data_IF_427607494514
#
_entry.id   IF_427607494514
#
_cell.length_a   1.000
_cell.length_b   1.000
_cell.length_c   1.000
_cell.angle_alpha   90.00
_cell.angle_beta   90.00
_cell.angle_gamma   90.00
#
_symmetry.space_group_name_H-M   'P 1'
#
loop_
_entity.id
_entity.type
_entity.pdbx_description
1 polymer ?
#
# COMPACT_ATOMS: atom_id res chain seq x y z
N UNK A 1 9.95 4.19 20.80
CA UNK A 1 9.44 3.10 19.61
C UNK A 1 8.32 2.58 20.29
N UNK A 2 8.01 1.86 19.74
CA UNK A 2 6.89 1.22 20.20
C UNK A 2 7.14 -0.54 19.21
N UNK A 3 6.83 -1.29 20.36
CA UNK A 3 6.85 -3.09 19.82
C UNK A 3 5.65 -3.75 20.24
N UNK A 4 4.39 -3.77 19.71
CA UNK A 4 3.29 -4.39 19.84
C UNK A 4 3.11 -5.82 19.29
N UNK A 5 3.28 -6.53 21.30
CA UNK A 5 3.39 -8.04 21.07
C UNK A 5 2.25 -8.45 21.74
N UNK A 6 2.12 -9.77 21.33
CA UNK A 6 1.06 -10.83 22.67
C UNK A 6 0.54 -9.89 23.54
N UNK A 7 -0.39 -10.03 24.13
CA UNK A 7 -1.05 -9.75 25.51
C UNK A 7 -0.30 -10.75 26.74
N UNK A 8 0.35 -11.65 26.37
CA UNK A 8 0.68 -12.30 27.46
C UNK A 8 1.96 -12.29 27.88
N UNK A 9 1.99 -11.83 29.19
CA UNK A 9 3.52 -11.45 29.95
C UNK A 9 4.65 -12.66 30.18
N UNK A 10 4.25 -13.76 29.69
CA UNK A 10 5.59 -14.60 29.24
C UNK A 10 6.08 -14.47 27.95
N UNK A 11 5.60 -14.05 27.21
CA UNK A 11 6.03 -13.15 26.09
C UNK A 11 6.98 -11.79 26.12
N UNK A 12 6.34 -10.81 26.60
CA UNK A 12 6.80 -9.34 27.15
C UNK A 12 8.12 -9.38 27.92
N UNK A 13 7.96 -9.84 28.69
CA UNK A 13 9.21 -10.04 29.87
C UNK A 13 10.44 -10.66 29.14
N UNK A 14 10.45 -11.20 28.28
CA UNK A 14 11.93 -12.34 27.79
C UNK A 14 12.02 -11.40 26.50
N UNK A 15 10.99 -10.90 26.04
CA UNK A 15 11.35 -9.74 24.75
C UNK A 15 11.96 -8.97 24.50
N UNK A 16 11.38 -8.13 26.56
CA UNK A 16 12.13 -6.82 26.90
C UNK A 16 13.49 -7.31 27.39
N UNK A 17 13.81 -8.45 27.76
CA UNK A 17 15.18 -8.64 27.88
C UNK A 17 16.10 -8.75 27.04
N UNK A 18 16.10 -9.67 26.08
CA UNK A 18 16.41 -9.84 24.72
C UNK A 18 16.92 -7.97 23.96
N UNK A 19 16.07 -7.33 24.27
CA UNK A 19 16.00 -5.98 22.85
C UNK A 19 16.63 -5.30 24.07
N UNK A 20 16.57 -5.43 25.66
CA UNK A 20 17.93 -4.75 26.23
C UNK A 20 19.01 -4.93 26.35
N UNK A 21 19.09 -6.38 26.35
CA UNK A 21 20.26 -6.93 26.37
C UNK A 21 20.91 -6.16 24.36
N UNK A 22 20.24 -6.28 23.38
CA UNK A 22 20.75 -5.87 22.78
C UNK A 22 20.59 -4.42 22.33
N UNK A 23 20.15 -3.71 23.11
CA UNK A 23 20.15 -2.07 23.37
C UNK A 23 21.91 -1.86 23.81
N UNK A 24 21.84 -2.15 25.00
CA UNK A 24 23.05 -2.32 25.82
C UNK A 24 24.27 -2.56 25.27
N UNK A 25 24.43 -3.48 24.34
CA UNK A 25 25.33 -3.91 23.47
C UNK A 25 25.76 -2.57 22.66
N UNK A 26 24.48 -2.71 21.72
CA UNK A 26 24.74 -0.90 20.72
C UNK A 26 25.22 0.25 21.44
N UNK A 27 24.22 0.39 22.95
CA UNK A 27 24.97 1.46 23.81
C UNK A 27 26.28 1.99 23.87
N UNK A 28 26.65 0.81 24.49
CA UNK A 28 28.48 0.06 25.18
C UNK A 28 29.05 0.48 24.01
N UNK A 29 29.01 -0.16 22.58
CA UNK A 29 29.73 0.30 21.44
C UNK A 29 29.93 1.77 21.08
N UNK A 30 28.73 2.30 21.30
CA UNK A 30 28.70 3.66 21.08
C UNK A 30 29.56 4.55 22.02
N UNK A 31 29.29 4.05 23.32
CA UNK A 31 30.04 5.01 24.45
C UNK A 31 31.56 4.59 24.77
N UNK A 32 31.80 3.57 23.48
CA UNK A 32 33.51 3.28 23.34
C UNK A 32 34.18 3.46 21.91
N UNK A 33 32.94 4.30 21.49
CA UNK A 33 33.53 4.60 19.77
C UNK A 33 33.49 4.22 19.37
N UNK A 34 33.19 2.71 19.28
CA UNK A 34 33.46 1.27 18.49
C UNK A 34 33.30 1.38 16.72
N UNK A 35 34.29 1.47 16.44
CA UNK A 35 34.57 1.59 15.24
C UNK A 35 33.27 0.92 14.30
N UNK A 36 33.39 -0.78 14.30
CA UNK A 36 32.38 -1.58 13.74
C UNK A 36 30.95 -1.09 14.12
N UNK A 37 30.66 -0.90 14.98
CA UNK A 37 29.29 -0.95 15.70
C UNK A 37 29.04 0.96 14.79
N UNK A 38 29.90 2.09 15.15
CA UNK A 38 29.63 2.89 14.15
C UNK A 38 29.35 3.00 12.83
N UNK A 39 30.21 2.25 12.16
CA UNK A 39 30.07 1.75 10.53
C UNK A 39 28.66 1.15 10.13
N UNK A 40 28.21 0.48 11.15
CA UNK A 40 26.88 -0.39 10.74
C UNK A 40 25.50 0.62 10.72
N UNK A 41 25.64 1.47 12.18
CA UNK A 41 24.56 2.73 12.22
C UNK A 41 25.08 3.46 11.03
N UNK A 42 26.15 3.74 10.58
CA UNK A 42 26.63 4.51 8.99
C UNK A 42 25.71 3.92 8.29
N UNK A 43 25.77 2.81 7.74
CA UNK A 43 25.76 1.63 6.80
C UNK A 43 23.58 2.20 7.07
N UNK A 44 23.18 1.43 7.69
CA UNK A 44 21.82 1.55 8.06
C UNK A 44 21.20 3.29 7.57
N UNK A 45 22.02 4.40 8.18
CA UNK A 45 21.37 5.28 8.34
C UNK A 45 21.78 6.03 6.40
N UNK A 46 22.89 5.89 6.19
CA UNK A 46 23.00 6.30 4.79
C UNK A 46 22.38 5.16 3.35
N UNK A 47 23.13 3.94 3.51
CA UNK A 47 22.69 2.77 2.23
C UNK A 47 21.80 2.20 2.77
N UNK A 48 21.44 1.71 3.99
CA UNK A 48 19.92 0.51 4.07
C UNK A 48 20.84 -0.73 3.76
N UNK A 49 19.61 -1.72 3.77
CA UNK A 49 20.05 -2.88 3.17
C UNK A 49 19.33 -3.28 1.96
N UNK A 50 20.34 -4.32 1.07
CA UNK A 50 20.00 -4.50 -0.31
C UNK A 50 18.77 -4.89 -0.58
N UNK A 51 18.04 -5.52 0.29
CA UNK A 51 16.14 -6.60 -0.31
C UNK A 51 15.77 -6.00 1.04
N UNK A 52 15.87 -5.21 1.97
CA UNK A 52 14.71 -5.13 3.27
C UNK A 52 14.52 -4.20 3.77
N UNK A 53 15.34 -2.83 3.68
CA UNK A 53 15.27 -1.94 4.39
C UNK A 53 16.22 -0.67 3.65
N UNK A 54 15.42 0.25 3.39
CA UNK A 54 15.30 1.78 2.76
C UNK A 54 15.79 2.49 3.26
N UNK A 55 17.31 3.40 3.53
CA UNK A 55 17.93 4.07 4.46
C UNK A 55 17.33 5.36 5.07
N UNK A 56 17.65 5.99 5.73
CA UNK A 56 16.84 6.98 5.97
C UNK A 56 17.01 8.08 4.71
N UNK A 57 18.25 8.27 4.39
CA UNK A 57 19.11 9.25 3.32
C UNK A 57 17.85 9.23 2.33
N UNK A 58 17.70 7.55 2.14
CA UNK A 58 17.12 7.61 0.46
C UNK A 58 15.59 7.56 1.18
N UNK A 59 14.86 7.56 1.96
CA UNK A 59 13.44 7.91 2.52
C UNK A 59 12.80 9.49 2.86
N UNK A 60 13.83 10.00 3.09
CA UNK A 60 13.60 11.75 3.20
C UNK A 60 14.06 12.14 1.37
N UNK A 61 14.95 11.82 0.91
CA UNK A 61 14.97 11.99 -0.43
C UNK A 61 13.84 11.56 -1.55
N UNK A 62 13.45 10.40 -1.06
CA UNK A 62 12.36 10.07 -1.99
C UNK A 62 10.96 11.09 -1.30
N UNK A 63 10.56 11.00 -0.49
CA UNK A 63 9.48 12.26 0.26
C UNK A 63 9.45 13.76 -0.71
N UNK A 64 10.78 14.34 -0.64
CA UNK A 64 11.93 15.42 -0.80
C UNK A 64 11.12 15.64 -2.73
N UNK A 65 11.48 14.36 -3.44
CA UNK A 65 11.77 14.26 -4.77
C UNK A 65 9.88 13.98 -5.14
N UNK A 66 9.03 13.84 -4.16
CA UNK A 66 7.34 13.36 -4.78
C UNK A 66 6.56 14.46 -4.43
N UNK A 67 5.15 14.56 -4.75
CA UNK A 67 4.05 15.07 -3.95
C UNK A 67 3.72 15.60 -3.06
N UNK A 68 4.79 15.06 -2.27
CA UNK A 68 4.61 15.06 -0.48
C UNK A 68 5.86 15.65 0.02
N UNK A 69 6.48 16.47 -0.87
CA UNK A 69 7.78 17.48 -0.37
C UNK A 69 7.23 18.33 0.55
N UNK A 70 6.05 18.80 0.21
CA UNK A 70 5.64 20.04 1.59
C UNK A 70 4.42 19.28 2.56
N UNK A 71 5.07 18.57 2.76
CA UNK A 71 4.10 17.72 4.19
C UNK A 71 4.80 18.11 5.13
N UNK A 72 5.75 18.76 5.58
CA UNK A 72 7.11 18.90 6.33
C UNK A 72 7.96 19.93 5.75
N UNK A 73 8.13 21.21 6.34
CA UNK A 73 9.09 22.29 5.79
C UNK A 73 10.21 22.32 6.38
N UNK A 74 10.25 21.55 7.69
CA UNK A 74 11.83 21.15 7.89
C UNK A 74 12.69 19.97 8.01
N UNK A 75 11.99 19.06 6.51
CA UNK A 75 12.37 18.03 6.63
C UNK A 75 14.17 18.25 5.35
N UNK A 76 15.01 17.51 5.83
CA UNK A 76 15.99 17.91 5.34
C UNK A 76 17.06 16.51 5.13
N UNK A 77 17.80 16.12 4.25
CA UNK A 77 18.44 14.88 3.93
C UNK A 77 19.78 15.26 5.31
N UNK A 78 20.21 14.53 6.04
CA UNK A 78 21.23 14.90 7.38
C UNK A 78 22.69 13.82 6.86
N UNK A 79 23.58 14.46 6.88
CA UNK A 79 25.02 13.35 6.75
C UNK A 79 25.01 12.43 8.03
N UNK A 80 25.94 12.12 7.76
CA UNK A 80 26.65 10.93 8.74
C UNK A 80 27.77 11.71 9.94
N UNK A 81 28.11 12.60 9.33
CA UNK A 81 28.87 13.76 10.16
C UNK A 81 28.10 14.75 11.10
N UNK A 82 26.92 14.98 10.63
CA UNK A 82 26.30 15.62 11.57
C UNK A 82 25.43 14.47 12.71
N UNK A 83 24.64 13.76 12.20
CA UNK A 83 24.66 12.60 13.27
C UNK A 83 25.62 11.59 14.13
N UNK A 84 26.48 11.27 13.80
CA UNK A 84 27.18 10.81 14.50
C UNK A 84 27.39 11.62 16.03
N UNK A 85 27.66 12.91 16.41
CA UNK A 85 27.89 13.44 17.67
C UNK A 85 26.87 13.20 18.80
N UNK A 86 25.55 13.20 17.54
CA UNK A 86 24.31 13.08 18.87
C UNK A 86 24.04 11.63 19.09
N UNK A 87 24.42 10.65 18.50
CA UNK A 87 24.45 9.40 19.32
C UNK A 87 24.61 8.92 20.62
N UNK A 88 25.32 9.78 21.21
CA UNK A 88 26.14 9.68 22.33
C UNK A 88 24.89 10.23 23.14
N UNK A 89 24.59 11.03 22.97
CA UNK A 89 23.46 11.88 24.25
C UNK A 89 22.04 10.98 23.38
N UNK A 90 22.02 10.99 22.79
CA UNK A 90 20.65 9.72 22.14
C UNK A 90 20.64 8.53 22.87
N UNK A 91 21.76 7.64 22.97
CA UNK A 91 21.63 6.56 23.95
C UNK A 91 21.77 6.66 25.52
N UNK A 92 21.95 7.48 25.49
CA UNK A 92 21.94 7.83 27.28
C UNK A 92 20.46 7.87 27.72
N UNK A 93 19.59 8.77 26.99
CA UNK A 93 18.35 8.59 27.36
C UNK A 93 17.26 7.61 26.75
N UNK A 94 17.53 6.45 26.05
CA UNK A 94 16.25 5.91 25.95
C UNK A 94 17.01 4.65 27.08
N UNK A 95 14.89 4.03 27.26
CA UNK A 95 15.05 3.29 28.39
C UNK A 95 14.10 2.36 27.55
N UNK A 96 14.32 0.97 27.82
CA UNK A 96 13.70 -0.09 27.19
C UNK A 96 12.36 -0.87 28.76
N UNK A 97 11.18 -0.45 28.29
CA UNK A 97 10.00 -0.52 29.35
C UNK A 97 8.96 -1.83 28.88
N UNK A 98 8.70 -2.51 29.76
CA UNK A 98 7.58 -3.71 29.44
C UNK A 98 6.75 -2.81 29.90
N UNK A 99 5.40 -2.27 29.53
CA UNK A 99 3.42 -1.71 29.62
C UNK A 99 2.99 -2.99 29.88
N UNK A 100 2.38 -3.53 31.20
CA UNK A 100 1.62 -4.55 31.19
C UNK A 100 1.06 -4.32 32.17
N UNK A 101 -0.69 -5.48 32.45
CA UNK A 101 -1.52 -5.39 33.77
C UNK A 101 -0.98 -5.43 35.02
N UNK A 102 -0.16 -6.21 35.13
CA UNK A 102 0.80 -6.23 36.52
C UNK A 102 1.82 -4.94 36.92
N UNK A 103 2.54 -4.32 36.00
CA UNK A 103 3.47 -3.72 36.41
C UNK A 103 3.47 -2.20 36.83
N UNK A 104 4.14 -1.80 37.99
CA UNK A 104 3.90 -0.48 38.38
C UNK A 104 4.40 0.72 37.51
N UNK A 105 5.42 0.02 36.00
CA UNK A 105 6.00 0.50 35.05
C UNK A 105 4.67 1.57 34.18
N UNK A 106 4.14 2.50 34.55
CA UNK A 106 3.35 3.01 33.74
C UNK A 106 4.19 3.89 33.33
N UNK A 107 4.00 4.76 32.15
CA UNK A 107 4.96 5.29 31.51
C UNK A 107 4.49 6.89 32.04
N UNK A 108 5.36 7.53 33.03
CA UNK A 108 5.18 8.29 33.41
C UNK A 108 5.65 9.53 32.76
N UNK A 109 5.10 10.14 31.87
CA UNK A 109 5.75 11.21 31.01
C UNK A 109 5.44 12.64 31.53
N UNK A 110 5.15 12.63 32.87
CA UNK A 110 5.08 14.07 33.70
C UNK A 110 6.11 14.10 34.43
N UNK A 111 7.01 12.95 34.81
CA UNK A 111 8.17 13.49 35.76
C UNK A 111 9.31 13.79 35.18
N UNK A 112 8.93 13.56 33.90
CA UNK A 112 10.10 13.50 32.82
C UNK A 112 9.94 14.81 32.01
N UNK A 113 8.69 15.73 32.03
CA UNK A 113 8.29 16.66 31.60
C UNK A 113 9.40 17.81 30.78
N UNK A 114 10.33 18.24 32.02
CA UNK A 114 11.56 19.01 31.68
C UNK A 114 12.49 18.41 31.06
N UNK A 115 12.75 17.40 30.85
CA UNK A 115 14.55 16.68 30.25
C UNK A 115 13.70 15.55 28.90
N UNK A 116 12.58 15.54 28.97
CA UNK A 116 12.01 14.67 27.55
C UNK A 116 12.29 12.77 28.36
N UNK A 117 12.11 11.81 27.50
CA UNK A 117 11.98 10.81 27.74
C UNK A 117 12.37 9.91 26.43
N UNK A 118 13.06 9.36 26.06
CA UNK A 118 12.81 7.87 25.04
C UNK A 118 12.70 6.61 25.34
N UNK A 119 11.53 6.41 25.07
CA UNK A 119 11.61 4.70 25.54
C UNK A 119 11.13 4.07 23.94
N UNK A 120 11.71 2.71 24.52
CA UNK A 120 10.98 1.39 23.35
C UNK A 120 10.15 1.10 24.26
N UNK A 121 9.60 0.96 23.86
CA UNK A 121 8.02 0.36 25.02
C UNK A 121 7.30 -1.09 24.21
N UNK A 122 7.58 -1.86 25.31
CA UNK A 122 7.19 -3.06 24.68
C UNK A 122 5.34 -3.57 25.16
N UNK A 123 4.74 -3.93 24.94
CA UNK A 123 3.22 -4.55 25.37
C UNK A 123 1.90 -5.03 24.32
N UNK A 124 1.08 -4.92 25.17
CA UNK A 124 -0.45 -5.92 23.99
C UNK A 124 -1.61 -4.95 24.57
N UNK A 125 -2.61 -5.46 25.09
CA UNK A 125 -3.53 -4.95 24.68
C UNK A 125 -3.91 -3.32 25.40
N UNK A 126 -2.30 -3.21 27.12
CA UNK A 126 -3.21 -1.98 27.94
C UNK A 126 -2.47 -1.00 27.28
N UNK A 127 -1.73 -1.20 26.11
CA UNK A 127 -1.01 0.15 25.15
C UNK A 127 -2.20 0.51 24.71
N UNK A 128 -3.23 -0.65 24.10
CA UNK A 128 -4.53 -0.20 23.13
C UNK A 128 -5.49 0.87 23.67
N UNK A 129 -5.60 1.52 24.93
CA UNK A 129 -6.37 2.00 25.36
C UNK A 129 -6.47 3.00 26.21
N UNK A 130 -5.96 4.40 25.34
CA UNK A 130 -5.85 5.34 26.30
C UNK A 130 -4.81 6.14 26.27
N UNK A 131 -3.69 5.38 25.56
CA UNK A 131 -2.58 5.53 25.45
C UNK A 131 -1.64 6.34 24.37
N UNK A 132 -1.39 7.48 24.43
CA UNK A 132 -0.91 8.23 23.25
C UNK A 132 0.33 8.41 23.58
N UNK A 133 1.78 7.72 22.54
CA UNK A 133 3.03 7.75 22.62
C UNK A 133 3.25 8.84 22.19
N UNK A 134 3.60 10.27 22.74
CA UNK A 134 3.77 11.74 21.74
C UNK A 134 5.73 11.42 21.26
N UNK A 135 5.80 11.60 20.09
CA UNK A 135 6.99 11.50 19.38
C UNK A 135 7.51 9.95 18.77
N UNK A 136 6.28 8.92 18.67
CA UNK A 136 6.21 7.81 18.25
C UNK A 136 6.86 7.57 16.73
N UNK A 137 7.60 7.28 16.29
CA UNK A 137 8.58 7.11 15.06
C UNK A 137 8.91 5.57 14.72
N UNK A 138 9.40 5.17 15.09
CA UNK A 138 9.34 3.31 15.00
C UNK A 138 8.31 2.32 15.61
N UNK A 139 7.33 1.20 14.93
CA UNK A 139 6.35 0.86 14.86
C UNK A 139 6.98 -0.51 14.84
N UNK A 140 6.91 -1.77 15.72
CA UNK A 140 6.87 -2.93 15.11
C UNK A 140 5.39 -3.52 15.45
N UNK A 141 4.45 -3.68 14.65
CA UNK A 141 3.32 -3.94 14.77
C UNK A 141 3.62 -5.85 14.01
N UNK A 142 2.81 -6.52 15.28
CA UNK A 142 3.00 -7.84 14.89
C UNK A 142 1.79 -8.71 14.96
N UNK A 143 1.21 -8.15 16.40
CA UNK A 143 -0.56 -8.91 16.65
C UNK A 143 -1.48 -8.08 15.65
N UNK A 144 -1.82 -9.33 14.72
CA UNK A 144 -3.04 -9.26 14.19
C UNK A 144 -4.65 -9.10 15.18
N UNK A 145 -5.54 -8.26 14.75
CA UNK A 145 -6.09 -8.53 15.42
C UNK A 145 -7.54 -8.52 14.52
N UNK A 146 -8.75 -9.68 14.29
CA UNK A 146 -9.95 -9.30 13.12
C UNK A 146 -11.25 -8.35 13.48
N UNK A 147 -10.64 -7.67 13.81
CA UNK A 147 -11.99 -6.71 14.24
C UNK A 147 -11.78 -4.67 13.59
N UNK A 148 -12.05 -4.06 12.86
CA UNK A 148 -12.38 -3.27 11.96
C UNK A 148 -12.22 -2.06 12.83
N UNK A 149 -12.58 -2.12 14.17
CA UNK A 149 -12.58 -0.92 14.97
C UNK A 149 -11.21 -0.85 15.72
N UNK A 150 -11.32 -1.88 16.02
CA UNK A 150 -9.86 -2.28 16.94
C UNK A 150 -8.37 -1.94 15.91
N UNK A 151 -8.63 -2.29 14.83
CA UNK A 151 -7.42 -1.92 14.19
C UNK A 151 -7.71 -0.26 13.58
N UNK A 152 -8.37 0.31 13.48
CA UNK A 152 -8.96 1.74 13.24
C UNK A 152 -7.94 2.87 15.13
N UNK A 153 -8.57 1.99 15.81
CA UNK A 153 -7.82 2.52 17.21
C UNK A 153 -6.35 2.35 17.13
N UNK A 154 -5.65 1.29 16.52
CA UNK A 154 -4.18 0.87 16.41
C UNK A 154 -3.51 1.22 15.29
N UNK A 155 -4.30 1.99 14.48
CA UNK A 155 -3.69 2.83 13.28
C UNK A 155 -2.89 4.23 13.94
N UNK A 156 -3.52 4.47 14.85
CA UNK A 156 -2.39 5.54 15.70
C UNK A 156 -1.46 5.63 16.27
N UNK A 157 -0.75 4.42 16.13
CA UNK A 157 0.58 4.08 16.25
C UNK A 157 1.62 3.38 15.40
N UNK A 158 0.86 4.16 14.21
CA UNK A 158 1.91 4.24 12.74
C UNK A 158 2.91 5.73 12.98
N UNK A 159 2.85 6.33 14.64
CA UNK A 159 3.65 7.35 14.46
C UNK A 159 3.54 8.49 13.26
N UNK A 160 2.76 8.67 12.76
CA UNK A 160 3.02 9.91 11.90
C UNK A 160 2.01 11.34 12.41
N UNK A 161 3.40 11.61 12.46
CA UNK A 161 3.02 12.98 13.28
C UNK A 161 4.05 14.33 11.74
N UNK A 162 3.93 15.11 12.16
CA UNK A 162 4.43 16.31 11.75
C UNK A 162 5.56 16.55 12.14
N UNK A 163 6.78 17.02 11.50
CA UNK A 163 8.35 17.13 11.66
C UNK A 163 9.02 16.25 11.72
N UNK A 164 8.82 14.47 11.62
CA UNK A 164 9.39 13.97 11.48
C UNK A 164 8.90 12.65 10.90
N UNK A 165 8.32 13.22 9.56
CA UNK A 165 7.18 11.65 8.61
C UNK A 165 8.10 11.05 8.30
N UNK A 166 9.23 11.23 7.54
CA UNK A 166 10.56 10.75 7.16
C UNK A 166 11.35 9.70 7.50
N UNK A 167 11.28 10.40 9.30
CA UNK A 167 12.17 9.03 10.06
C UNK A 167 10.78 8.15 10.67
N UNK A 168 9.31 8.06 10.62
CA UNK A 168 8.65 7.33 10.69
C UNK A 168 9.03 5.48 10.51
N UNK A 169 9.38 4.46 10.99
CA UNK A 169 9.02 2.94 10.37
C UNK A 169 8.26 2.54 10.92
N UNK A 170 7.55 1.58 9.74
CA UNK A 170 6.48 0.36 10.35
C UNK A 170 7.29 -0.98 9.91
N UNK A 171 7.19 -1.76 10.95
CA UNK A 171 7.26 -3.35 10.52
C UNK A 171 6.64 -3.94 11.33
N UNK A 172 5.39 -4.80 10.19
CA UNK A 172 4.16 -5.51 10.20
C UNK A 172 4.56 -6.83 9.18
N UNK A 173 3.47 -7.23 9.68
CA UNK A 173 3.12 -8.53 8.50
C UNK A 173 2.48 -7.88 6.84
N UNK A 174 2.52 -9.29 6.31
CA UNK A 174 2.00 -8.62 4.53
C UNK A 174 0.30 -8.71 5.03
N UNK A 175 -0.11 -9.86 5.96
CA UNK A 175 -1.43 -9.49 6.75
C UNK A 175 -2.11 -8.27 6.51
N UNK A 176 -1.13 -7.97 8.06
CA UNK A 176 -1.64 -6.30 8.53
C UNK A 176 -1.86 -5.48 7.65
N UNK A 177 -0.74 -5.56 6.99
CA UNK A 177 -0.65 -4.45 5.82
C UNK A 177 -1.78 -4.02 4.87
N UNK A 178 -2.49 -5.57 4.51
CA UNK A 178 -3.12 -5.18 4.13
C UNK A 178 -4.57 -5.03 4.16
N UNK A 179 -5.15 -5.45 5.30
CA UNK A 179 -6.07 -5.17 6.38
C UNK A 179 -6.59 -3.66 6.58
N UNK A 180 -4.95 -3.47 6.94
CA UNK A 180 -4.97 -1.47 6.80
C UNK A 180 -5.24 -0.99 5.63
N UNK A 181 -4.85 -1.67 4.52
CA UNK A 181 -5.20 -1.04 3.35
C UNK A 181 -6.39 -0.44 2.81
N UNK A 182 -7.50 -2.30 3.38
CA UNK A 182 -8.75 -2.44 3.34
C UNK A 182 -9.19 -1.02 4.52
N UNK A 183 -9.06 -0.84 5.62
CA UNK A 183 -9.34 0.10 6.09
C UNK A 183 -9.70 1.36 5.76
N UNK A 184 -8.24 1.86 5.05
CA UNK A 184 -8.01 2.96 5.00
C UNK A 184 -8.99 3.34 3.51
N UNK A 185 -9.15 2.29 2.73
CA UNK A 185 -10.14 2.23 1.35
C UNK A 185 -11.67 2.73 1.89
N UNK A 186 -11.90 1.35 3.19
CA UNK A 186 -13.88 1.93 3.27
C UNK A 186 -13.48 2.91 3.93
N UNK A 187 -12.43 3.89 4.71
CA UNK A 187 -12.82 4.82 5.48
C UNK A 187 -12.81 6.43 4.39
N UNK A 188 -12.07 6.13 3.22
CA UNK A 188 -12.36 7.38 2.18
C UNK A 188 -13.50 7.40 1.74
N UNK A 189 -13.85 6.09 1.29
CA UNK A 189 -15.38 5.68 0.65
C UNK A 189 -16.35 6.44 1.44
N UNK A 190 -16.45 6.12 2.93
CA UNK A 190 -17.13 6.41 4.15
C UNK A 190 -16.94 8.41 3.93
N UNK A 191 -15.59 8.92 3.94
CA UNK A 191 -15.52 10.24 3.89
C UNK A 191 -16.41 10.99 2.62
N UNK A 192 -16.01 10.77 0.94
CA UNK A 192 -17.05 10.32 0.00
C UNK A 192 -18.87 10.85 0.35
N UNK A 193 -18.81 9.96 1.21
CA UNK A 193 -20.22 9.90 1.36
C UNK A 193 -20.51 11.08 2.13
N UNK A 194 -20.39 11.55 2.81
CA UNK A 194 -20.33 12.39 3.95
C UNK A 194 -20.22 13.62 2.96
N UNK A 195 -19.15 14.10 2.31
CA UNK A 195 -19.14 15.34 1.10
C UNK A 195 -20.48 15.12 0.40
N UNK A 196 -20.72 13.96 -0.17
CA UNK A 196 -22.16 13.79 -0.71
C UNK A 196 -23.23 14.15 0.33
N UNK A 197 -23.64 13.83 1.24
CA UNK A 197 -24.35 14.15 1.97
C UNK A 197 -24.40 15.88 2.18
N UNK A 198 -23.05 16.38 2.57
CA UNK A 198 -22.90 17.87 2.43
C UNK A 198 -23.62 18.33 1.80
N UNK A 199 -23.15 18.24 0.47
CA UNK A 199 -23.51 18.82 -1.01
C UNK A 199 -24.74 18.65 -0.63
N UNK A 200 -25.87 17.31 -1.19
CA UNK A 200 -27.13 17.39 -0.31
C UNK A 200 -27.89 18.13 0.17
N UNK A 201 -27.22 18.74 1.34
CA UNK A 201 -27.59 19.17 2.59
C UNK A 201 -28.58 18.46 3.57
N UNK A 202 -28.17 16.99 3.38
CA UNK A 202 -29.20 16.23 3.90
C UNK A 202 -28.58 15.80 5.55
N UNK A 203 -29.57 15.22 6.45
CA UNK A 203 -29.10 15.11 7.88
C UNK A 203 -29.12 13.33 7.78
N UNK A 204 -27.88 12.90 8.65
CA UNK A 204 -27.44 11.63 8.81
C UNK A 204 -28.99 10.74 8.78
N UNK A 205 -30.20 11.63 9.75
CA UNK A 205 -31.38 10.67 9.64
C UNK A 205 -31.82 10.21 8.34
N UNK A 206 -31.94 11.08 7.36
CA UNK A 206 -32.14 11.26 6.00
C UNK A 206 -30.95 10.59 4.92
N UNK A 207 -29.87 9.97 5.38
CA UNK A 207 -28.34 9.59 5.02
C UNK A 207 -28.12 8.36 5.12
N UNK A 208 -28.66 7.33 5.04
CA UNK A 208 -27.92 6.05 5.41
C UNK A 208 -26.77 5.62 4.72
N UNK A 209 -25.44 5.75 6.15
CA UNK A 209 -23.70 5.37 5.78
C UNK A 209 -23.54 4.05 5.54
N UNK A 210 -22.83 4.16 4.21
CA UNK A 210 -22.59 2.77 4.01
C UNK A 210 -21.58 2.38 4.22
N UNK A 211 -21.17 0.88 5.11
CA UNK A 211 -19.24 0.85 5.54
C UNK A 211 -19.29 -0.31 4.65
N UNK A 212 -17.85 -0.44 3.74
CA UNK A 212 -17.75 -1.70 3.59
C UNK A 212 -16.96 -2.71 3.69
N UNK A 213 -17.73 -3.67 3.37
CA UNK A 213 -17.32 -5.03 4.15
C UNK A 213 -16.13 -5.67 3.59
N UNK A 214 -15.05 -6.40 4.00
CA UNK A 214 -13.76 -7.32 3.97
C UNK A 214 -14.53 -8.48 3.38
N UNK A 215 -13.93 -9.82 2.56
CA UNK A 215 -14.59 -10.89 2.19
C UNK A 215 -13.66 -11.95 3.55
N UNK A 216 -14.80 -12.51 4.20
CA UNK A 216 -14.49 -13.71 5.34
C UNK A 216 -13.62 -13.00 6.47
N UNK A 217 -12.54 -12.21 6.68
CA UNK A 217 -11.74 -12.12 7.87
C UNK A 217 -11.97 -10.97 8.75
N UNK A 218 -12.10 -9.95 8.43
CA UNK A 218 -12.64 -8.34 9.09
C UNK A 218 -13.78 -8.51 9.30
N UNK A 219 -14.24 -8.22 10.59
CA UNK A 219 -15.64 -7.54 11.03
C UNK A 219 -15.42 -6.29 11.26
N UNK A 220 -16.42 -5.31 10.74
CA UNK A 220 -16.54 -4.66 10.75
C UNK A 220 -16.78 -3.64 12.65
N UNK A 221 -17.78 -4.58 13.30
CA UNK A 221 -18.14 -4.44 14.44
C UNK A 221 -18.06 -5.59 15.18
N UNK A 222 -18.83 -5.79 16.49
CA UNK A 222 -19.07 -7.01 17.27
C UNK A 222 -20.69 -7.88 16.49
N UNK A 223 -21.01 -8.75 16.35
CA UNK A 223 -22.09 -9.33 15.72
C UNK A 223 -23.08 -9.20 16.68
N UNK A 224 -23.00 -8.63 17.71
CA UNK A 224 -23.93 -8.25 18.68
C UNK A 224 -24.90 -7.09 18.82
N UNK A 225 -23.48 -6.10 18.01
CA UNK A 225 -24.01 -4.55 17.95
C UNK A 225 -24.43 -4.41 16.00
N UNK A 226 -24.46 -5.53 15.71
CA UNK A 226 -25.06 -5.09 13.95
C UNK A 226 -26.68 -5.31 14.05
N UNK A 227 -27.39 -5.06 15.40
CA UNK A 227 -28.61 -5.36 15.41
C UNK A 227 -29.73 -4.35 14.21
N UNK A 228 -29.11 -3.20 13.96
CA UNK A 228 -29.40 -2.07 13.35
C UNK A 228 -28.56 -1.89 11.81
N UNK A 229 -28.41 -3.14 10.92
CA UNK A 229 -27.51 -3.76 9.90
C UNK A 229 -28.13 -3.61 8.98
N UNK A 230 -28.83 -2.90 8.05
CA UNK A 230 -28.95 -3.81 6.37
C UNK A 230 -27.64 -3.73 5.34
N UNK A 231 -27.76 -5.29 5.29
CA UNK A 231 -26.64 -5.64 3.93
C UNK A 231 -26.60 -5.27 2.66
N UNK A 232 -26.74 -4.07 2.27
CA UNK A 232 -26.81 -3.78 0.65
C UNK A 232 -25.99 -4.29 -0.19
N UNK A 233 -26.02 -4.78 -1.15
CA UNK A 233 -25.33 -4.69 -2.45
C UNK A 233 -25.08 -3.54 -3.32
N UNK A 234 -23.76 -2.82 -3.42
CA UNK A 234 -23.70 -1.37 -3.84
C UNK A 234 -23.43 -2.04 -5.27
N UNK A 235 -24.49 -1.32 -5.92
CA UNK A 235 -23.97 -1.37 -7.48
C UNK A 235 -23.26 -0.61 -7.90
N UNK A 236 -22.64 -1.41 -9.28
CA UNK A 236 -21.14 -0.91 -9.75
C UNK A 236 -21.52 0.46 -11.10
N UNK A 237 -23.01 0.78 -10.88
CA UNK A 237 -22.85 2.06 -11.67
C UNK A 237 -22.53 2.95 -11.04
N UNK A 238 -21.72 4.45 -11.89
CA UNK A 238 -21.23 5.72 -11.38
C UNK A 238 -19.59 5.25 -10.71
N UNK A 239 -19.21 4.17 -10.86
CA UNK A 239 -18.01 4.33 -10.37
C UNK A 239 -16.68 3.65 -11.10
N UNK A 240 -15.49 4.14 -10.79
CA UNK A 240 -14.35 3.51 -11.43
C UNK A 240 -13.94 2.12 -10.70
N UNK A 241 -13.55 1.41 -11.33
CA UNK A 241 -13.00 -0.23 -10.72
C UNK A 241 -11.75 -0.42 -11.51
N UNK A 242 -10.92 -0.35 -10.38
CA UNK A 242 -9.13 -0.34 -10.65
C UNK A 242 -8.17 -2.11 -10.24
N UNK A 243 -7.92 -2.71 -11.34
CA UNK A 243 -7.20 -3.29 -10.64
C UNK A 243 -5.62 -3.10 -10.27
N UNK A 244 -5.44 -2.42 -9.21
CA UNK A 244 -4.76 -1.58 -8.26
C UNK A 244 -3.38 -2.95 -8.03
N UNK A 245 -3.66 -4.43 -8.15
CA UNK A 245 -2.58 -5.47 -7.61
C UNK A 245 -2.58 -6.48 -9.04
N UNK A 246 -1.58 -6.21 -9.34
CA UNK A 246 -1.33 -7.36 -10.22
C UNK A 246 -0.41 -9.05 -9.79
N UNK A 247 -1.08 -9.89 -10.43
CA UNK A 247 -0.32 -11.20 -10.03
C UNK A 247 0.99 -11.67 -10.61
N UNK A 248 2.23 -11.22 -9.88
CA UNK A 248 3.79 -12.09 -10.86
C UNK A 248 3.84 -13.19 -10.96
N UNK A 249 2.65 -14.32 -10.59
CA UNK A 249 3.01 -15.58 -11.34
C UNK A 249 3.08 -15.21 -12.64
N UNK A 250 4.29 -16.34 -13.58
CA UNK A 250 4.40 -16.74 -14.54
C UNK A 250 3.27 -16.44 -15.53
N UNK A 251 2.98 -17.85 -15.23
CA UNK A 251 1.93 -18.17 -15.89
C UNK A 251 0.42 -17.41 -15.86
N UNK A 252 -0.10 -17.00 -14.42
CA UNK A 252 -1.00 -16.33 -14.63
C UNK A 252 -0.73 -15.07 -15.53
N UNK A 253 0.89 -14.22 -15.86
CA UNK A 253 0.89 -13.75 -16.50
C UNK A 253 1.01 -13.86 -17.95
N UNK A 254 1.05 -15.04 -18.40
CA UNK A 254 0.93 -15.91 -19.68
C UNK A 254 -0.51 -15.89 -20.09
N UNK A 255 -1.34 -16.48 -19.30
CA UNK A 255 -3.02 -16.93 -18.78
C UNK A 255 -3.64 -15.50 -19.72
N UNK A 256 -3.63 -14.10 -18.94
CA UNK A 256 -3.58 -12.91 -19.12
C UNK A 256 -3.56 -11.94 -19.86
N UNK A 257 -2.36 -12.64 -20.38
CA UNK A 257 -1.95 -12.20 -21.97
C UNK A 257 -2.49 -12.60 -23.23
N UNK A 258 -2.66 -14.21 -22.92
CA UNK A 258 -3.41 -14.92 -24.04
C UNK A 258 -4.81 -14.49 -24.22
N UNK A 259 -5.59 -13.87 -23.03
CA UNK A 259 -6.80 -14.16 -22.86
C UNK A 259 -7.15 -12.52 -23.61
N UNK A 260 -5.84 -11.65 -23.01
CA UNK A 260 -5.90 -10.14 -24.16
C UNK A 260 -6.07 -10.01 -25.44
N UNK A 261 -4.91 -10.97 -25.63
CA UNK A 261 -4.66 -11.27 -27.23
C UNK A 261 -5.46 -11.67 -28.25
N UNK A 262 -6.58 -12.92 -27.00
CA UNK A 262 -7.86 -13.07 -27.72
C UNK A 262 -9.00 -12.28 -28.07
N UNK A 263 -8.99 -11.55 -26.88
CA UNK A 263 -10.04 -10.59 -26.58
C UNK A 263 -10.22 -9.37 -27.90
N UNK A 264 -9.14 -8.91 -27.68
CA UNK A 264 -8.59 -7.78 -28.62
C UNK A 264 -8.21 -8.41 -30.04
N UNK A 265 -8.29 -9.38 -30.37
CA UNK A 265 -8.10 -9.62 -31.76
C UNK A 265 -9.24 -10.16 -32.62
N UNK A 266 -10.80 -10.35 -31.82
CA UNK A 266 -11.86 -9.95 -32.38
C UNK A 266 -12.41 -8.62 -32.91
N UNK A 267 -11.94 -7.89 -32.42
CA UNK A 267 -12.25 -5.80 -33.10
C UNK A 267 -11.41 -6.23 -34.44
N UNK A 268 -12.22 -5.27 -35.06
CA UNK A 268 -11.30 -4.86 -36.31
C UNK A 268 -10.34 -3.69 -35.78
N UNK A 269 -10.10 -2.41 -37.17
CA UNK A 269 -9.18 -1.75 -36.74
C UNK A 269 -9.71 -0.57 -35.89
N UNK A 270 -8.77 -0.40 -34.78
CA UNK A 270 -9.02 0.64 -33.67
C UNK A 270 -8.81 2.36 -34.51
N UNK A 271 -9.53 2.75 -33.65
CA UNK A 271 -9.06 4.33 -33.71
C UNK A 271 -8.73 4.81 -32.86
N UNK A 272 -7.21 5.08 -33.66
CA UNK A 272 -6.05 5.71 -33.16
C UNK A 272 -6.49 6.96 -32.32
N UNK A 273 -6.24 6.96 -31.25
CA UNK A 273 -6.46 8.77 -30.71
C UNK A 273 -4.87 9.03 -29.51
N UNK A 274 -5.30 10.44 -30.76
CA UNK A 274 -3.61 10.74 -30.30
C UNK A 274 -2.39 10.39 -30.03
N UNK A 275 -1.78 9.36 -30.86
CA UNK A 275 -1.10 8.54 -30.31
C UNK A 275 -0.67 7.81 -29.43
N UNK A 276 -1.85 7.83 -28.31
CA UNK A 276 -2.07 7.56 -26.97
C UNK A 276 -2.70 6.76 -26.15
N UNK A 277 -3.91 6.29 -27.42
CA UNK A 277 -4.43 5.15 -27.13
C UNK A 277 -5.52 4.42 -28.46
N UNK A 278 -5.42 3.29 -28.28
CA UNK A 278 -6.43 2.66 -29.29
C UNK A 278 -7.86 2.28 -28.97
N UNK A 279 -8.96 2.41 -29.63
CA UNK A 279 -10.17 2.24 -29.37
C UNK A 279 -10.71 1.80 -30.10
N UNK A 280 -11.45 0.90 -29.60
CA UNK A 280 -12.69 -0.01 -29.98
C UNK A 280 -14.04 0.45 -29.87
N UNK A 281 -15.12 1.07 -29.94
CA UNK A 281 -16.68 1.49 -29.83
C UNK A 281 -17.74 0.09 -30.81
N UNK A 282 -18.75 -0.01 -29.85
CA UNK A 282 -19.31 -0.89 -30.14
C UNK A 282 -19.38 -2.80 -29.98
N UNK A 283 -18.36 -2.54 -28.79
CA UNK A 283 -17.92 -3.78 -28.55
C UNK A 283 -19.32 -4.44 -27.34
N UNK A 284 -19.42 -5.95 -27.89
CA UNK A 284 -20.60 -6.39 -27.29
C UNK A 284 -20.50 -6.96 -25.90
N UNK A 285 -21.19 -6.78 -25.02
CA UNK A 285 -21.30 -7.26 -23.88
C UNK A 285 -20.61 -8.95 -23.65
N UNK A 286 -21.23 -9.84 -24.28
CA UNK A 286 -20.63 -11.45 -24.27
C UNK A 286 -19.46 -11.13 -24.24
N UNK A 287 -18.52 -10.92 -25.18
CA UNK A 287 -17.28 -10.43 -25.45
C UNK A 287 -16.60 -10.06 -23.97
N UNK A 288 -17.12 -9.07 -23.65
CA UNK A 288 -16.33 -8.32 -22.16
C UNK A 288 -16.28 -9.88 -21.19
N UNK A 289 -17.41 -10.19 -21.38
CA UNK A 289 -18.23 -11.40 -20.10
C UNK A 289 -17.25 -12.50 -20.33
N UNK A 290 -17.00 -12.48 -21.62
CA UNK A 290 -15.79 -13.81 -21.63
C UNK A 290 -14.86 -13.49 -21.78
N UNK A 291 -14.19 -12.12 -21.71
CA UNK A 291 -13.01 -11.42 -21.25
C UNK A 291 -12.66 -11.82 -19.72
N UNK A 292 -13.63 -11.50 -19.19
CA UNK A 292 -13.83 -11.14 -17.46
C UNK A 292 -13.91 -12.74 -16.64
N UNK A 293 -14.43 -13.81 -17.97
CA UNK A 293 -14.00 -15.06 -17.21
C UNK A 293 -12.98 -15.82 -17.24
N UNK A 294 -11.78 -15.09 -18.62
CA UNK A 294 -10.67 -16.18 -18.58
C UNK A 294 -9.28 -15.27 -18.22
N UNK A 295 -9.98 -14.02 -17.54
CA UNK A 295 -8.50 -12.92 -16.78
C UNK A 295 -8.90 -13.35 -15.78
N UNK A 296 -7.73 -13.10 -14.94
CA UNK A 296 -7.04 -13.36 -13.10
C UNK A 296 -6.84 -12.41 -13.05
N UNK A 297 -7.48 -12.24 -11.63
CA UNK A 297 -7.34 -11.12 -10.82
C UNK A 297 -6.59 -11.51 -9.73
N UNK A 298 -5.60 -10.60 -9.24
CA UNK A 298 -5.13 -11.20 -7.61
C UNK A 298 -6.38 -11.10 -6.66
N UNK A 299 -6.27 -12.69 -5.88
CA UNK A 299 -7.11 -12.97 -5.01
C UNK A 299 -7.37 -11.80 -3.80
N UNK A 300 -6.68 -11.60 -3.40
CA UNK A 300 -6.86 -9.79 -2.95
C UNK A 300 -7.41 -8.68 -2.81
N UNK A 301 -7.69 -8.44 -4.20
CA UNK A 301 -8.83 -7.57 -4.94
C UNK A 301 -10.03 -7.44 -4.91
N UNK A 302 -10.61 -7.39 -3.64
CA UNK A 302 -11.80 -7.09 -3.04
C UNK A 302 -12.71 -6.11 -3.63
N UNK A 303 -11.70 -5.05 -4.09
CA UNK A 303 -13.03 -4.48 -5.30
C UNK A 303 -13.49 -4.60 -6.90
N UNK A 304 -12.79 -5.72 -7.19
CA UNK A 304 -12.31 -6.59 -8.18
C UNK A 304 -12.69 -7.75 -8.44
N UNK A 305 -14.34 -7.88 -8.43
CA UNK A 305 -14.79 -9.45 -8.57
C UNK A 305 -15.44 -9.34 -9.53
N UNK A 306 -14.85 -10.24 -10.61
CA UNK A 306 -14.74 -10.61 -12.12
C UNK A 306 -16.02 -10.75 -11.76
N UNK A 307 -16.68 -11.83 -11.33
CA UNK A 307 -17.50 -12.66 -11.59
C UNK A 307 -19.03 -12.29 -10.80
N UNK A 308 -18.96 -11.26 -9.80
CA UNK A 308 -19.87 -9.93 -8.90
C UNK A 308 -20.03 -9.05 -10.28
N UNK A 309 -19.33 -8.67 -10.70
CA UNK A 309 -19.20 -7.76 -12.19
C UNK A 309 -19.55 -8.11 -13.19
N UNK A 310 -19.73 -9.37 -13.68
CA UNK A 310 -20.25 -10.05 -14.75
C UNK A 310 -21.50 -10.11 -14.61
N UNK A 311 -21.96 -10.78 -13.15
CA UNK A 311 -23.30 -10.71 -12.77
C UNK A 311 -24.15 -9.49 -12.90
N UNK A 312 -23.40 -8.65 -12.47
CA UNK A 312 -24.23 -7.40 -12.57
C UNK A 312 -24.48 -6.71 -13.99
N UNK A 313 -23.47 -7.03 -15.02
CA UNK A 313 -23.08 -6.53 -16.52
C UNK A 313 -25.04 -7.46 -16.82
N UNK A 314 -24.83 -8.69 -17.08
CA UNK A 314 -25.75 -9.79 -17.07
C UNK A 314 -26.88 -9.35 -16.94
N UNK A 315 -27.54 -8.64 -15.48
CA UNK A 315 -28.84 -8.49 -14.92
C UNK A 315 -29.30 -7.05 -15.85
N UNK A 316 -28.34 -6.13 -15.72
CA UNK A 316 -28.67 -5.14 -16.60
C UNK A 316 -28.76 -5.05 -17.90
N UNK A 317 -27.70 -6.42 -18.63
CA UNK A 317 -28.59 -6.52 -20.38
C UNK A 317 -29.28 -7.20 -20.40
N UNK A 318 -30.44 -7.62 -19.15
CA UNK A 318 -31.72 -8.03 -19.55
C UNK A 318 -32.94 -7.06 -19.70
N UNK A 319 -32.41 -6.10 -18.84
CA UNK A 319 -33.29 -4.85 -18.05
C UNK A 319 -32.98 -3.85 -19.71
N UNK A 320 -32.32 -4.08 -20.76
CA UNK A 320 -31.79 -3.37 -22.09
C UNK A 320 -30.70 -2.16 -21.83
N UNK A 321 -30.11 -2.53 -20.73
CA UNK A 321 -28.45 -1.77 -20.24
C UNK A 321 -27.35 -2.58 -20.70
N UNK A 322 -26.34 -1.62 -20.50
CA UNK A 322 -24.84 -2.20 -20.98
C UNK A 322 -24.97 -2.69 -22.19
N UNK A 323 -25.47 -2.78 -23.04
CA UNK A 323 -25.39 -3.69 -24.52
C UNK A 323 -24.43 -2.85 -25.67
N UNK A 324 -23.44 -1.67 -24.80
CA UNK A 324 -22.37 -1.40 -25.74
C UNK A 324 -21.48 -0.59 -25.16
N UNK A 325 -20.04 -1.15 -25.49
CA UNK A 325 -19.16 -0.78 -24.85
C UNK A 325 -18.27 -0.23 -25.64
N UNK A 326 -16.96 0.46 -24.97
CA UNK A 326 -15.71 1.41 -25.67
C UNK A 326 -14.49 0.34 -25.12
N UNK A 327 -13.73 -0.03 -25.86
CA UNK A 327 -12.55 -0.60 -25.17
C UNK A 327 -11.22 -0.38 -25.77
N UNK A 328 -10.60 0.56 -24.81
CA UNK A 328 -9.15 1.34 -24.95
C UNK A 328 -7.73 0.89 -24.44
N UNK A 329 -7.03 0.50 -25.87
CA UNK A 329 -5.63 -0.29 -25.34
C UNK A 329 -5.08 1.02 -25.02
N UNK A 330 -4.21 1.54 -23.90
CA UNK A 330 -3.17 2.09 -23.60
C UNK A 330 -2.06 2.57 -24.04
N UNK A 331 -1.22 3.28 -24.86
CA UNK A 331 -0.16 3.44 -25.41
C UNK A 331 1.15 4.47 -24.93
N UNK A 332 1.84 3.96 -24.73
CA UNK A 332 2.49 5.26 -24.14
C UNK A 332 4.48 5.70 -25.09
N UNK A 333 4.39 6.72 -25.89
CA UNK A 333 5.24 6.99 -26.32
C UNK A 333 6.62 6.15 -25.59
N UNK A 334 7.07 6.06 -26.76
CA UNK A 334 8.99 5.94 -26.45
C UNK A 334 9.61 4.64 -25.18
N UNK A 335 9.27 3.77 -25.89
CA UNK A 335 9.53 2.28 -25.25
C UNK A 335 9.98 1.46 -25.99
N UNK A 336 10.99 0.17 -24.95
CA UNK A 336 11.62 -0.41 -26.21
C UNK A 336 11.40 -1.84 -26.10
N UNK A 337 9.89 -2.29 -25.88
CA UNK A 337 8.90 -3.35 -26.20
C UNK A 337 7.70 -3.27 -26.09
N UNK A 338 6.96 -3.54 -27.26
CA UNK A 338 6.05 -3.55 -27.92
C UNK A 338 4.79 -4.79 -28.02
N UNK A 339 3.84 -4.74 -27.22
CA UNK A 339 2.63 -5.43 -27.26
C UNK A 339 2.16 -5.60 -28.94
N UNK A 340 2.47 -6.28 -29.51
CA UNK A 340 2.19 -6.79 -30.53
C UNK A 340 0.42 -7.58 -30.91
N UNK A 341 -0.31 -7.02 -31.32
CA UNK A 341 -2.01 -7.71 -31.20
C UNK A 341 -2.22 -8.14 -32.77
N UNK A 342 -1.65 -7.60 -34.24
CA UNK A 342 -1.66 -7.95 -35.12
C UNK A 342 -0.59 -6.80 -36.53
N UNK A 343 -0.42 -6.73 -37.18
CA UNK A 343 0.53 -6.10 -37.71
C UNK A 343 0.42 -4.53 -37.98
N UNK A 344 -0.56 -4.09 -37.93
CA UNK A 344 -1.26 -2.96 -37.37
C UNK A 344 -1.63 -2.05 -35.95
N UNK A 345 -1.14 -3.34 -35.28
CA UNK A 345 -1.12 -2.31 -33.67
C UNK A 345 -0.35 -3.28 -32.89
N UNK A 346 0.08 -2.13 -32.46
CA UNK A 346 1.80 -2.06 -31.31
C UNK A 346 1.51 -1.21 -30.57
N UNK A 347 1.45 -1.16 -28.92
CA UNK A 347 1.44 -0.61 -28.28
C UNK A 347 2.63 -0.47 -27.16
N UNK A 348 2.69 -0.02 -26.93
CA UNK A 348 4.24 0.62 -25.78
C UNK A 348 3.80 0.40 -24.20
N UNK A 349 4.62 -0.42 -24.02
CA UNK A 349 4.18 -0.88 -22.35
C UNK A 349 4.82 0.28 -20.65
N UNK A 350 3.75 0.45 -20.05
CA UNK A 350 4.26 0.87 -19.09
C UNK A 350 5.33 0.83 -18.19
N UNK A 351 6.60 0.79 -18.20
CA UNK A 351 7.27 0.82 -16.69
C UNK A 351 7.66 1.38 -15.57
N UNK A 352 7.24 0.56 -14.77
CA UNK A 352 7.31 1.18 -13.05
C UNK A 352 7.86 0.15 -12.21
N UNK A 353 8.57 0.40 -11.01
CA UNK A 353 9.62 -0.43 -10.11
C UNK A 353 8.44 -0.98 -9.36
N UNK A 354 8.80 -1.86 -8.80
CA UNK A 354 8.15 -3.06 -8.15
C UNK A 354 8.18 -2.19 -6.66
N UNK A 355 7.32 -2.36 -5.69
CA UNK A 355 7.50 -2.12 -4.21
C UNK A 355 7.95 -2.81 -3.30
N UNK A 356 8.77 -4.01 -3.71
CA UNK A 356 9.35 -4.85 -2.53
C UNK A 356 8.77 -6.25 -2.45
N UNK A 357 7.57 -6.03 -2.52
CA UNK A 357 6.63 -7.65 -2.73
C UNK A 357 7.27 -8.67 -3.60
N UNK A 358 7.09 -9.98 -3.26
CA UNK A 358 7.82 -11.00 -4.44
C UNK A 358 6.32 -11.88 -5.51
N UNK A 359 5.23 -11.83 -4.74
CA UNK A 359 4.29 -12.37 -5.36
C UNK A 359 3.03 -11.68 -6.04
N UNK A 360 3.02 -10.33 -5.40
CA UNK A 360 2.02 -9.35 -6.32
C UNK A 360 2.50 -7.89 -6.81
N UNK A 361 2.32 -7.26 -7.33
CA UNK A 361 2.85 -5.61 -8.01
C UNK A 361 1.81 -4.87 -7.85
N UNK A 362 1.72 -4.11 -7.16
CA UNK A 362 1.07 -2.54 -6.82
C UNK A 362 1.64 -1.83 -7.75
N UNK A 363 0.03 -1.00 -7.65
CA UNK A 363 0.21 0.28 -8.69
C UNK A 363 -0.90 1.47 -7.77
N UNK A 364 -0.04 2.32 -7.76
CA UNK A 364 -0.24 3.29 -7.23
C UNK A 364 -1.83 4.18 -7.80
N UNK A 365 -2.57 4.56 -7.31
CA UNK A 365 -4.38 4.63 -7.78
C UNK A 365 -3.89 6.09 -8.61
N UNK A 366 -4.67 6.16 -10.01
CA UNK A 366 -4.60 7.05 -10.34
C UNK A 366 -5.92 7.85 -9.88
N UNK A 367 -5.47 9.28 -9.71
CA UNK A 367 -6.92 10.20 -9.38
C UNK A 367 -7.04 11.07 -10.95
N UNK A 368 -7.99 10.56 -11.07
CA UNK A 368 -8.63 11.02 -12.67
C UNK A 368 -9.70 12.12 -12.04
N UNK A 369 -9.25 13.33 -11.41
CA UNK A 369 -9.56 14.34 -11.45
C UNK A 369 -11.02 15.05 -11.96
N UNK A 370 -11.25 14.15 -13.02
CA UNK A 370 -12.84 14.67 -14.02
C UNK A 370 -13.58 13.14 -14.69
N UNK A 371 -14.55 13.10 -13.71
CA UNK A 371 -15.40 11.97 -14.14
C UNK A 371 -16.71 12.27 -14.07
N UNK A 372 -17.21 13.13 -14.60
CA UNK A 372 -18.35 13.83 -14.66
C UNK A 372 -19.10 13.19 -15.42
N UNK A 373 -20.39 12.38 -14.92
CA UNK A 373 -20.98 11.33 -16.01
C UNK A 373 -20.42 9.99 -16.72
N UNK A 374 -20.15 9.17 -16.18
CA UNK A 374 -19.83 8.03 -16.93
C UNK A 374 -20.63 6.72 -16.06
N UNK A 375 -21.23 5.68 -16.76
CA UNK A 375 -22.06 5.20 -15.91
C UNK A 375 -21.10 3.64 -15.72
N UNK A 376 -20.16 3.48 -15.95
CA UNK A 376 -19.15 2.42 -15.51
C UNK A 376 -17.92 2.69 -16.40
N UNK A 377 -16.65 2.24 -15.27
CA UNK A 377 -15.62 2.78 -15.84
C UNK A 377 -14.90 1.44 -15.26
N UNK A 378 -14.16 0.63 -16.17
CA UNK A 378 -13.39 -0.20 -15.47
C UNK A 378 -12.06 -0.57 -16.27
N UNK A 379 -11.08 -0.47 -15.25
CA UNK A 379 -9.57 -0.15 -15.94
C UNK A 379 -8.78 -1.77 -15.47
N UNK A 380 -8.30 -2.43 -16.36
CA UNK A 380 -7.76 -3.53 -16.53
C UNK A 380 -6.37 -3.63 -16.30
N UNK A 381 -5.38 -3.31 -15.53
CA UNK A 381 -3.84 -3.50 -15.76
C UNK A 381 -3.89 -5.18 -15.42
N UNK A 382 -2.46 -5.53 -16.72
CA UNK A 382 -1.65 -6.88 -16.43
C UNK A 382 -0.35 -6.59 -16.40
N UNK A 383 0.29 -7.62 -16.05
CA UNK A 383 1.93 -7.64 -16.75
C UNK A 383 2.50 -8.10 -17.79
N UNK A 384 2.86 -7.89 -18.54
CA UNK A 384 3.59 -8.11 -19.65
C UNK A 384 4.77 -9.18 -19.20
N UNK A 385 5.60 -9.22 -18.57
CA UNK A 385 6.82 -9.88 -18.34
C UNK A 385 7.72 -9.47 -17.26
N UNK A 386 7.67 -10.53 -16.28
CA UNK A 386 8.98 -9.64 -14.81
C UNK A 386 10.35 -10.02 -15.65
N UNK A 387 11.25 -8.63 -15.19
CA UNK A 387 12.45 -8.89 -15.77
C UNK A 387 13.29 -8.27 -14.37
N UNK A 388 13.97 -9.60 -13.96
CA UNK A 388 15.02 -8.58 -13.44
C UNK A 388 16.40 -8.29 -14.64
N UNK A 389 16.45 -6.77 -14.17
CA UNK A 389 18.30 -6.28 -14.82
C UNK A 389 19.01 -6.92 -14.49
N UNK A 390 20.10 -7.86 -15.02
CA UNK A 390 21.46 -7.98 -15.01
C UNK A 390 22.28 -6.89 -15.24
N UNK A 391 22.66 -5.80 -14.82
CA UNK A 391 23.58 -5.21 -15.59
C UNK A 391 24.67 -5.77 -15.89
N UNK A 392 25.05 -6.39 -16.88
CA UNK A 392 26.72 -6.46 -17.22
C UNK A 392 27.54 -5.18 -17.48
N UNK A 393 27.99 -4.90 -16.70
CA UNK A 393 29.08 -3.27 -17.39
C UNK A 393 30.23 -4.15 -17.52
N UNK A 394 30.74 -4.78 -18.76
CA UNK A 394 31.65 -4.78 -18.84
C UNK A 394 32.42 -3.75 -19.29
N UNK A 395 33.18 -3.23 -18.29
CA UNK A 395 34.73 -1.91 -18.51
C UNK A 395 35.28 -2.21 -17.20
N UNK A 396 36.39 -2.70 -17.50
CA UNK A 396 37.43 -3.03 -16.71
C UNK A 396 37.87 -1.80 -15.23
N UNK A 397 37.84 -2.92 -14.09
CA UNK A 397 38.41 -2.75 -12.58
C UNK A 397 37.64 -1.86 -12.11
N UNK A 398 36.55 -1.99 -11.21
CA UNK A 398 36.45 -1.68 -9.85
C UNK A 398 35.09 -2.28 -9.34
N UNK A 399 35.21 -2.69 -8.13
CA UNK A 399 34.11 -3.57 -7.14
C UNK A 399 32.50 -4.15 -7.93
N UNK A 400 32.54 -5.32 -7.18
CA UNK A 400 30.72 -5.56 -7.61
C UNK A 400 29.84 -4.53 -6.69
N UNK A 401 28.94 -4.03 -7.72
CA UNK A 401 27.75 -3.29 -7.04
C UNK A 401 26.50 -4.17 -7.31
N UNK A 402 25.68 -5.17 -6.97
CA UNK A 402 24.74 -5.71 -7.91
C UNK A 402 23.26 -5.08 -7.09
N UNK A 403 22.86 -4.31 -8.06
CA UNK A 403 21.48 -3.79 -8.30
C UNK A 403 20.82 -4.38 -8.62
N UNK A 404 19.89 -5.33 -8.34
CA UNK A 404 18.86 -6.16 -8.96
C UNK A 404 17.55 -5.23 -8.99
N UNK A 405 17.55 -3.91 -9.71
CA UNK A 405 16.06 -3.04 -9.77
C UNK A 405 15.44 -4.33 -10.56
N UNK A 406 14.54 -5.04 -10.23
CA UNK A 406 12.85 -5.63 -10.40
C UNK A 406 12.04 -4.70 -11.01
N UNK A 407 11.57 -4.82 -12.00
CA UNK A 407 10.63 -3.50 -12.88
C UNK A 407 9.61 -4.31 -12.94
N UNK A 408 8.29 -3.89 -12.89
CA UNK A 408 7.24 -4.70 -13.83
C UNK A 408 6.80 -3.86 -15.07
N UNK A 409 6.69 -4.46 -15.95
CA UNK A 409 5.95 -3.77 -17.59
C UNK A 409 4.55 -4.00 -17.83
N UNK A 410 3.97 -3.41 -17.39
CA UNK A 410 2.38 -3.44 -17.86
C UNK A 410 1.91 -2.80 -18.94
N UNK A 411 0.34 -3.15 -19.44
CA UNK A 411 -0.43 -2.51 -20.04
C UNK A 411 -1.58 -2.35 -19.58
N UNK A 412 -2.41 -1.41 -19.65
CA UNK A 412 -3.59 -1.50 -19.33
C UNK A 412 -4.86 -1.54 -20.39
N UNK A 413 -6.29 -1.93 -19.93
CA UNK A 413 -7.40 -2.04 -20.82
C UNK A 413 -8.38 -1.49 -20.30
N UNK A 414 -8.85 0.15 -20.85
CA UNK A 414 -9.99 0.61 -20.27
C UNK A 414 -11.14 0.38 -21.28
N UNK A 415 -11.83 -0.11 -19.89
CA UNK A 415 -13.69 -0.47 -20.34
C UNK A 415 -14.60 0.66 -20.09
N UNK A 416 -14.99 1.17 -20.67
CA UNK A 416 -15.40 2.62 -20.71
C UNK A 416 -16.78 2.04 -21.17
N UNK A 417 -18.17 2.48 -20.65
CA UNK A 417 -19.36 2.53 -20.49
C UNK A 417 -19.85 4.29 -20.89
N UNK A 418 -20.12 4.47 -21.87
CA UNK A 418 -20.85 5.95 -21.42
C UNK A 418 -22.48 5.66 -21.66
#
# INVERSE_FOLDING_TARGET
MLIHVSHFLSWQNPLKEIIENQFNFYKRGIEQKDTATLEQFRAIFEIGTVDYYISYCTTTQNILDSSFRDIDDKMKVHTWKEIKPCLYKAVQKIKVIAINGKSTDALEYYEYEKTGISVIVIGGDKLSRGLTLEGLSVSYFLRASKMYDTLMQMGRWFGYRPRYVDLCRLFTSSELNEWFRHITMASEDLREEFDAMWNAKATPEKYALKVRTHPGQLQITAITKMRNVDRIQVSWSGRLVETYKLPTGKDIIRKNLAATQNFLSKFGNPVVKDSKAYLWSNVLPADILKFFSEFTVAPQLAKVDLTLISNFIRKLNQEGELDSWRVALMNKANTTKKFELSNQISASCFTRNTAGDTDTYVIKKITLSEIRQMNLLIWIMWILRKHCKYQDRTRIGKKPIRNQNLFVRHTAVLIIRY
#
